data_IF_954945457212
#
_entry.id   IF_954945457212
#
_cell.length_a   1.000
_cell.length_b   1.000
_cell.length_c   1.000
_cell.angle_alpha   90.00
_cell.angle_beta   90.00
_cell.angle_gamma   90.00
#
_symmetry.space_group_name_H-M   'P 1'
#
loop_
_entity.id
_entity.type
_entity.pdbx_description
1 polymer ?
#
# COMPACT_ATOMS: atom_id res chain seq x y z
N UNK A 1 -9.24 0.98 4.32
CA UNK A 1 -8.74 1.05 2.76
C UNK A 1 -8.39 2.32 2.86
N UNK A 2 -7.45 2.92 2.10
CA UNK A 2 -6.85 4.60 2.19
C UNK A 2 -6.94 4.92 0.72
N UNK A 3 -7.89 5.78 -0.19
CA UNK A 3 -7.91 6.16 -1.28
C UNK A 3 -7.73 7.56 -1.08
N UNK A 4 -7.04 8.19 -2.17
CA UNK A 4 -6.94 9.94 -2.59
C UNK A 4 -7.89 10.34 -3.25
N UNK A 5 -8.34 9.78 -4.07
CA UNK A 5 -9.59 10.54 -4.58
C UNK A 5 -10.89 10.18 -4.51
N UNK A 6 -11.66 11.25 -3.78
CA UNK A 6 -13.14 11.14 -3.48
C UNK A 6 -13.93 10.21 -3.86
N UNK A 7 -14.28 10.73 -5.26
CA UNK A 7 -14.99 10.00 -6.23
C UNK A 7 -15.14 8.38 -5.82
N UNK A 8 -13.66 8.17 -6.38
CA UNK A 8 -13.29 6.58 -5.96
C UNK A 8 -13.62 6.25 -4.54
N UNK A 9 -13.26 7.01 -3.49
CA UNK A 9 -13.28 6.22 -1.92
C UNK A 9 -14.97 6.37 -1.69
N UNK A 10 -15.56 7.36 -2.42
CA UNK A 10 -16.91 7.29 -1.83
C UNK A 10 -17.79 5.64 -2.49
N UNK A 11 -17.23 5.72 -3.96
CA UNK A 11 -17.96 4.13 -4.77
C UNK A 11 -16.74 3.11 -3.72
N UNK A 12 -15.47 3.35 -3.58
CA UNK A 12 -15.42 1.81 -2.56
C UNK A 12 -16.08 2.09 -1.46
N UNK A 13 -16.65 2.53 -0.90
CA UNK A 13 -17.02 2.93 0.58
C UNK A 13 -18.88 2.42 0.33
N UNK A 14 -19.33 2.72 -1.10
CA UNK A 14 -21.04 2.04 -1.28
C UNK A 14 -20.18 0.83 -1.73
N UNK A 15 -19.20 -0.03 -2.62
CA UNK A 15 -19.26 -1.36 -2.94
C UNK A 15 -18.96 -2.38 -2.19
N UNK A 16 -18.23 -1.92 -0.85
CA UNK A 16 -17.44 -2.79 0.29
C UNK A 16 -18.06 -2.63 1.60
N UNK A 17 -19.00 -3.34 1.68
CA UNK A 17 -19.97 -3.46 3.25
C UNK A 17 -19.54 -3.69 4.22
N UNK A 18 -17.92 -4.33 4.07
CA UNK A 18 -17.09 -4.83 5.21
C UNK A 18 -15.57 -4.22 5.17
N UNK A 19 -15.41 -3.29 4.43
CA UNK A 19 -14.29 -2.67 4.97
C UNK A 19 -14.58 -1.21 5.14
N UNK A 20 -13.47 -0.98 6.14
CA UNK A 20 -13.45 0.82 5.87
C UNK A 20 -12.54 1.39 5.21
N UNK A 21 -13.40 2.17 4.45
CA UNK A 21 -12.83 3.37 3.71
C UNK A 21 -12.29 4.79 4.08
N UNK A 22 -11.30 4.97 3.87
CA UNK A 22 -10.81 6.35 3.91
C UNK A 22 -10.05 7.42 3.23
N UNK A 23 -10.78 8.56 3.41
CA UNK A 23 -10.42 9.44 2.19
C UNK A 23 -9.36 10.44 2.66
N UNK A 24 -7.97 9.83 2.07
CA UNK A 24 -6.68 10.56 2.45
C UNK A 24 -5.71 10.13 1.47
N UNK A 25 -4.51 10.60 2.03
CA UNK A 25 -3.50 10.47 1.16
C UNK A 25 -2.40 9.27 2.07
N UNK A 26 -1.92 8.33 1.24
CA UNK A 26 -1.28 7.21 2.22
C UNK A 26 -0.14 7.29 2.47
N UNK A 27 0.72 8.68 2.26
CA UNK A 27 1.86 9.45 2.70
C UNK A 27 1.67 9.81 3.75
N UNK A 28 0.30 10.36 4.48
CA UNK A 28 0.01 11.20 5.21
C UNK A 28 0.32 10.20 6.94
N UNK A 29 0.81 10.69 7.65
CA UNK A 29 0.85 9.38 9.36
C UNK A 29 -0.67 9.73 9.58
N UNK A 30 -0.88 10.91 9.81
CA UNK A 30 -2.59 10.97 10.49
C UNK A 30 -3.64 9.77 9.86
N UNK A 31 -3.40 10.10 8.61
CA UNK A 31 -4.04 9.16 8.08
C UNK A 31 -4.21 7.66 7.95
N UNK A 32 -2.91 7.52 8.20
CA UNK A 32 -2.31 5.79 8.36
C UNK A 32 -3.09 5.64 9.91
N UNK A 33 -2.60 6.55 10.76
CA UNK A 33 -2.65 6.10 11.90
C UNK A 33 -4.40 5.68 12.39
N UNK A 34 -4.92 6.69 11.36
CA UNK A 34 -6.63 6.90 11.62
C UNK A 34 -7.28 5.27 10.78
N UNK A 35 -6.34 4.52 9.85
CA UNK A 35 -6.80 3.56 9.04
C UNK A 35 -6.28 2.26 10.45
N UNK A 36 -5.59 2.78 11.40
CA UNK A 36 -4.85 1.92 12.45
C UNK A 36 -3.61 1.17 11.51
N UNK A 37 -3.00 1.46 11.45
CA UNK A 37 -1.47 1.26 10.64
C UNK A 37 -0.29 0.70 11.95
N UNK A 38 -0.59 0.92 13.02
CA UNK A 38 -0.03 0.77 14.49
C UNK A 38 -0.70 -1.08 14.49
N UNK A 39 -1.73 -1.37 14.28
CA UNK A 39 -2.29 -2.85 14.59
C UNK A 39 -2.17 -3.51 13.05
N UNK A 40 -1.47 -2.91 12.36
CA UNK A 40 -1.85 -3.59 10.51
C UNK A 40 -0.78 -4.64 10.81
N UNK A 41 -1.38 -6.02 10.34
CA UNK A 41 -0.69 -7.29 10.11
C UNK A 41 0.27 -7.24 9.04
N UNK A 42 -0.35 -6.33 8.11
CA UNK A 42 0.30 -6.13 6.92
C UNK A 42 -0.75 -4.75 5.79
N UNK A 43 0.16 -3.84 5.49
CA UNK A 43 0.28 -2.80 4.88
C UNK A 43 0.18 -3.40 3.41
N UNK A 44 -0.27 -2.96 2.69
CA UNK A 44 -0.41 -3.06 1.20
C UNK A 44 -0.53 -1.61 0.08
N UNK A 45 0.39 -1.44 -0.36
CA UNK A 45 0.69 -0.04 -1.27
C UNK A 45 0.12 -0.38 -2.76
N UNK A 46 -0.73 -0.44 -3.19
CA UNK A 46 -1.78 -1.14 -4.58
C UNK A 46 -1.53 0.14 -5.27
N UNK A 47 -1.29 1.50 -5.40
CA UNK A 47 -1.61 2.80 -6.18
C UNK A 47 -1.01 2.63 -7.62
N UNK A 48 -1.05 3.57 -8.54
CA UNK A 48 -0.72 2.53 -10.34
C UNK A 48 0.85 4.02 -10.33
N UNK A 49 1.26 4.68 -8.93
CA UNK A 49 2.80 5.19 -8.84
C UNK A 49 3.49 4.15 -8.12
N UNK A 50 4.52 3.50 -8.89
CA UNK A 50 5.65 3.20 -7.74
C UNK A 50 6.42 3.73 -6.71
N UNK A 51 6.15 5.23 -6.85
CA UNK A 51 7.10 5.97 -5.42
C UNK A 51 5.87 6.00 -4.57
N UNK A 52 4.45 6.46 -5.01
CA UNK A 52 4.05 6.59 -3.70
C UNK A 52 3.55 4.79 -3.01
N UNK A 53 3.69 3.94 -3.80
CA UNK A 53 3.82 2.65 -3.02
C UNK A 53 5.02 2.30 -2.47
N UNK A 54 6.01 2.84 -3.07
CA UNK A 54 7.42 2.66 -1.81
C UNK A 54 7.26 3.17 -0.81
N UNK A 55 7.39 4.27 -0.70
CA UNK A 55 7.07 5.41 0.30
C UNK A 55 5.96 5.18 0.83
N UNK A 56 4.96 4.93 0.66
CA UNK A 56 3.46 4.42 1.33
C UNK A 56 3.98 3.43 2.17
N UNK A 57 4.81 1.81 1.91
CA UNK A 57 5.01 1.22 2.36
C UNK A 57 5.75 1.49 3.37
N UNK A 58 7.10 2.08 3.31
CA UNK A 58 8.20 2.48 4.68
C UNK A 58 7.30 3.24 5.28
N UNK A 59 5.99 4.51 5.53
CA UNK A 59 5.54 4.93 6.10
C UNK A 59 5.01 4.55 6.97
N UNK A 60 3.96 3.52 6.89
CA UNK A 60 3.03 2.15 6.87
C UNK A 60 4.43 1.32 7.52
N UNK A 61 5.50 1.05 7.61
CA UNK A 61 6.63 -0.02 8.11
C UNK A 61 6.62 1.45 9.46
N UNK A 62 6.96 2.18 9.39
CA UNK A 62 7.75 3.29 10.65
C UNK A 62 5.73 3.71 11.46
N UNK A 63 5.16 3.71 11.05
CA UNK A 63 3.84 3.47 11.70
C UNK A 63 3.83 1.62 12.42
N UNK A 64 4.39 1.18 12.31
CA UNK A 64 4.29 0.11 12.88
C UNK A 64 3.82 -1.37 12.18
N UNK A 65 3.26 -1.14 11.54
CA UNK A 65 3.14 -2.37 10.30
C UNK A 65 3.44 -3.53 10.51
N UNK A 66 3.02 -4.58 10.70
CA UNK A 66 4.04 -5.65 11.20
C UNK A 66 4.79 -6.31 9.49
N UNK A 67 3.87 -6.15 8.76
CA UNK A 67 4.66 -6.12 7.30
C UNK A 67 4.09 -5.41 6.22
N UNK A 68 4.97 -5.45 4.73
CA UNK A 68 4.62 -4.61 4.11
C UNK A 68 5.17 -5.08 2.71
N UNK A 69 3.71 -4.62 1.93
CA UNK A 69 3.55 -5.42 0.57
C UNK A 69 3.36 -3.61 -0.55
N UNK A 70 4.39 -4.10 -1.25
CA UNK A 70 4.50 -2.67 -2.74
C UNK A 70 4.08 -3.36 -3.60
N UNK A 71 3.65 -2.77 -4.58
CA UNK A 71 3.55 -2.96 -6.06
C UNK A 71 4.65 -2.08 -6.51
N UNK A 72 5.34 -2.91 -7.54
CA UNK A 72 6.16 -1.78 -8.23
C UNK A 72 6.51 -2.42 -9.48
N UNK A 73 6.47 -1.71 -11.11
CA UNK A 73 6.45 -2.29 -11.91
C UNK A 73 8.07 -1.67 -12.87
N UNK A 74 8.55 -1.06 -12.13
CA UNK A 74 10.14 -0.65 -12.19
C UNK A 74 11.02 -1.47 -11.56
N UNK A 75 11.42 -2.37 -12.21
CA UNK A 75 12.69 -3.28 -11.46
C UNK A 75 13.91 -2.47 -11.02
N UNK A 76 14.34 -1.31 -11.48
CA UNK A 76 15.09 -0.13 -11.27
C UNK A 76 15.12 -0.07 -9.49
N UNK A 77 13.55 -0.20 -8.66
CA UNK A 77 13.10 0.01 -7.56
C UNK A 77 13.91 -1.17 -6.49
N UNK A 78 13.59 -2.18 -7.03
CA UNK A 78 14.41 -3.82 -6.54
C UNK A 78 15.17 -3.58 -5.30
N UNK A 79 16.85 -2.96 -5.65
CA UNK A 79 17.72 -2.67 -4.70
C UNK A 79 17.24 -2.17 -3.55
N UNK A 80 16.25 -0.85 -3.75
CA UNK A 80 15.82 0.13 -2.75
C UNK A 80 14.93 -1.12 -1.79
N UNK A 81 14.17 -2.44 -1.78
CA UNK A 81 13.59 -3.02 -1.29
C UNK A 81 14.06 -3.07 -0.14
N UNK A 82 15.22 -3.18 0.56
CA UNK A 82 16.37 -4.19 1.00
C UNK A 82 16.77 -2.36 2.12
N UNK A 83 16.82 -1.11 1.51
CA UNK A 83 17.25 -0.43 1.95
C UNK A 83 16.19 0.42 3.00
N UNK A 84 15.27 0.62 2.45
CA UNK A 84 13.80 0.79 2.90
C UNK A 84 12.72 -0.03 3.40
N UNK A 85 13.52 -1.18 4.18
CA UNK A 85 12.63 -2.16 5.09
C UNK A 85 11.57 -2.80 4.32
N UNK A 86 11.21 -2.97 3.40
CA UNK A 86 9.48 -3.34 2.65
C UNK A 86 10.24 -4.77 2.19
N UNK A 87 9.10 -5.85 3.23
CA UNK A 87 9.07 -7.12 3.36
C UNK A 87 8.78 -7.67 2.07
N UNK A 88 7.96 -7.56 1.18
CA UNK A 88 7.78 -7.92 -0.03
C UNK A 88 7.73 -6.65 -1.53
N UNK A 89 8.12 -7.09 -2.38
CA UNK A 89 7.77 -6.27 -3.54
C UNK A 89 7.22 -7.47 -4.67
N UNK A 90 6.11 -6.78 -5.28
CA UNK A 90 5.32 -7.71 -6.53
C UNK A 90 5.29 -6.89 -7.58
N UNK A 91 5.94 -7.28 -8.78
CA UNK A 91 6.18 -6.64 -10.15
C UNK A 91 4.64 -7.47 -10.74
N UNK A 92 3.42 -7.02 -11.13
CA UNK A 92 2.23 -8.07 -11.29
C UNK A 92 2.51 -8.36 -13.03
N UNK A 93 3.90 -7.75 -13.35
CA UNK A 93 3.83 -8.61 -15.04
C UNK A 93 4.69 -9.77 -14.58
N UNK A 94 5.05 -9.98 -13.12
CA UNK A 94 5.79 -11.60 -12.87
C UNK A 94 5.02 -12.79 -12.91
N UNK A 95 3.79 -12.19 -12.40
CA UNK A 95 3.14 -12.88 -11.14
C UNK A 95 1.70 -14.01 -12.72
N UNK A 96 2.00 -13.40 -14.03
CA UNK A 96 1.40 -13.80 -15.14
C UNK A 96 2.30 -15.34 -15.19
N UNK A 97 3.27 -15.38 -14.58
CA UNK A 97 4.05 -16.64 -15.04
C UNK A 97 4.16 -17.99 -14.29
N UNK A 98 2.78 -17.65 -13.06
CA UNK A 98 2.77 -18.39 -11.41
C UNK A 98 1.34 -19.04 -11.33
N UNK A 99 0.73 -18.82 -12.72
CA UNK A 99 -0.61 -19.67 -12.64
C UNK A 99 -0.69 -21.00 -13.13
N UNK A 100 -0.10 -22.00 -12.84
CA UNK A 100 -0.31 -23.25 -13.32
C UNK A 100 -0.63 -24.16 -11.74
#
# INVERSE_FOLDING_TARGET
LIEGDKTRAENAADALRRTVVLHGDGLDRQVLREAGGEEAELAICLTNDDKVNLLSAVMAKREGAHRTLSLVNDEAFRPVKTALGIDVLIDPRTVTISTI
#
